data_IF_534717932861
#
_entry.id   IF_534717932861
#
_cell.length_a   1.000
_cell.length_b   1.000
_cell.length_c   1.000
_cell.angle_alpha   90.00
_cell.angle_beta   90.00
_cell.angle_gamma   90.00
#
_symmetry.space_group_name_H-M   'P 1'
#
loop_
_entity.id
_entity.type
_entity.pdbx_description
1 polymer ?
#
# COMPACT_ATOMS: atom_id res chain seq x y z
N UNK A 1 -3.69 28.00 10.74
CA UNK A 1 -4.06 26.73 11.58
C UNK A 1 -3.01 25.83 10.73
N UNK A 2 -1.90 25.72 11.22
CA UNK A 2 -1.08 24.34 10.77
C UNK A 2 -1.76 23.20 10.74
N UNK A 3 -1.98 22.84 9.67
CA UNK A 3 -2.63 21.51 9.52
C UNK A 3 -2.00 20.57 10.40
N UNK A 4 -2.91 19.97 11.34
CA UNK A 4 -2.46 18.85 12.02
C UNK A 4 -2.93 17.13 11.16
N UNK A 5 -1.85 16.41 10.92
CA UNK A 5 -1.56 15.12 10.35
C UNK A 5 -1.84 14.44 11.71
N UNK A 6 -2.21 13.11 11.18
CA UNK A 6 -2.62 12.13 12.11
C UNK A 6 -1.72 10.55 11.73
N UNK A 7 -1.56 9.92 12.15
CA UNK A 7 -0.89 8.62 11.86
C UNK A 7 -1.42 7.45 12.59
N UNK A 8 -2.75 6.52 11.91
CA UNK A 8 -2.85 4.96 12.58
C UNK A 8 -2.53 3.87 12.22
N UNK A 9 -1.97 3.79 13.43
CA UNK A 9 -1.04 1.85 13.00
C UNK A 9 -1.93 1.07 13.32
N UNK A 10 -2.27 0.01 12.83
CA UNK A 10 -3.29 -1.30 13.12
C UNK A 10 -2.24 -2.20 12.51
N UNK A 11 -1.19 -2.88 13.69
CA UNK A 11 -0.44 -3.78 13.37
C UNK A 11 -1.44 -5.63 13.70
N UNK A 12 -0.78 -6.06 12.90
CA UNK A 12 -1.06 -7.93 13.08
C UNK A 12 -0.50 -9.02 12.45
N UNK A 13 -1.02 -10.32 12.45
CA UNK A 13 -0.26 -11.13 12.06
C UNK A 13 0.29 -11.34 10.82
N UNK A 14 1.09 -10.82 10.67
CA UNK A 14 2.01 -11.34 9.11
C UNK A 14 2.24 -9.74 8.57
N UNK A 15 1.07 -8.66 8.85
CA UNK A 15 0.92 -7.49 8.15
C UNK A 15 0.80 -6.10 9.42
N UNK A 16 1.62 -4.75 9.15
CA UNK A 16 1.72 -3.65 9.93
C UNK A 16 0.78 -2.66 8.71
N UNK A 17 -0.53 -2.15 9.24
CA UNK A 17 -1.30 -1.12 8.26
C UNK A 17 -1.33 0.12 9.31
N UNK A 18 -1.11 1.34 8.16
CA UNK A 18 -0.76 2.45 8.54
C UNK A 18 -1.74 3.43 7.48
N UNK A 19 -2.69 3.96 8.13
CA UNK A 19 -3.60 5.58 7.61
C UNK A 19 -2.94 6.56 7.92
N UNK A 20 -2.73 7.28 6.91
CA UNK A 20 -2.30 8.92 7.22
C UNK A 20 -3.55 9.41 6.80
N UNK A 21 -3.91 10.53 8.52
CA UNK A 21 -4.94 11.32 7.78
C UNK A 21 -4.67 12.71 7.88
N UNK A 22 -5.09 13.68 7.01
CA UNK A 22 -4.64 15.18 6.62
C UNK A 22 -6.25 15.89 7.32
N UNK A 23 -6.24 16.87 8.08
CA UNK A 23 -7.44 17.23 8.36
C UNK A 23 -9.12 16.42 8.75
N UNK A 24 -8.58 15.26 9.34
CA UNK A 24 -9.48 14.24 9.72
C UNK A 24 -9.59 13.44 8.46
N UNK A 25 -9.32 13.01 7.36
CA UNK A 25 -9.76 12.25 5.90
C UNK A 25 -8.47 11.71 5.24
N UNK A 26 -8.86 10.49 4.77
CA UNK A 26 -7.92 9.48 4.65
C UNK A 26 -7.01 10.45 3.31
N UNK A 27 -5.88 9.96 3.38
CA UNK A 27 -4.42 10.72 2.61
C UNK A 27 -3.92 9.43 1.90
N UNK A 28 -3.67 8.69 2.88
CA UNK A 28 -3.04 7.88 2.26
C UNK A 28 -2.75 6.11 3.25
N UNK A 29 -3.19 5.36 2.04
CA UNK A 29 -2.68 3.83 3.48
C UNK A 29 -2.15 3.08 2.56
N UNK A 30 -0.82 2.47 3.34
CA UNK A 30 0.24 1.49 3.83
C UNK A 30 0.27 0.62 4.38
N UNK A 31 0.25 -0.57 3.42
CA UNK A 31 0.17 -1.97 4.14
C UNK A 31 1.46 -2.76 3.87
N UNK A 32 2.58 -3.10 5.26
CA UNK A 32 3.42 -3.40 5.52
C UNK A 32 3.48 -4.90 5.41
N UNK A 33 4.09 -5.84 4.75
CA UNK A 33 4.18 -7.42 4.64
C UNK A 33 5.53 -7.61 4.52
N UNK A 34 6.39 -8.43 5.07
CA UNK A 34 7.66 -9.11 4.92
C UNK A 34 7.80 -9.28 3.65
N UNK A 35 7.35 -10.12 2.56
CA UNK A 35 7.72 -9.50 1.13
C UNK A 35 7.84 -8.58 0.45
N UNK A 36 7.20 -6.99 0.99
CA UNK A 36 7.63 -5.55 0.29
C UNK A 36 8.69 -5.31 1.05
N UNK A 37 9.55 -4.71 -0.03
CA UNK A 37 10.87 -4.45 0.50
C UNK A 37 11.47 -3.20 -0.32
N UNK A 38 10.13 -2.09 -0.63
CA UNK A 38 10.71 -0.66 -0.93
C UNK A 38 11.38 0.10 0.06
N UNK A 39 12.41 1.04 -0.53
CA UNK A 39 13.34 1.39 0.21
C UNK A 39 14.46 0.82 1.00
N UNK A 40 14.35 -0.45 0.84
CA UNK A 40 15.31 -1.53 1.89
C UNK A 40 16.62 -1.66 1.17
N UNK A 41 17.55 -1.43 2.02
CA UNK A 41 18.95 -2.02 1.36
C UNK A 41 19.69 -3.39 1.93
N UNK A 42 20.24 -4.08 1.02
CA UNK A 42 20.41 -5.08 0.77
C UNK A 42 22.22 -5.08 0.24
N UNK A 43 22.87 -6.01 0.78
CA UNK A 43 24.07 -6.56 0.29
C UNK A 43 23.75 -7.42 -1.16
N UNK A 44 23.73 -6.80 -1.95
CA UNK A 44 23.31 -8.02 -2.85
C UNK A 44 24.30 -8.41 -4.16
N UNK A 45 24.86 -9.83 -4.53
CA UNK A 45 25.85 -10.05 -5.48
C UNK A 45 25.00 -9.81 -7.32
N UNK A 46 26.35 -9.54 -7.83
CA UNK A 46 26.31 -9.30 -9.57
C UNK A 46 26.01 -10.51 -9.65
N UNK A 47 24.83 -11.03 -10.47
CA UNK A 47 24.52 -12.47 -11.40
C UNK A 47 25.15 -12.21 -12.60
N UNK A 48 24.32 -11.44 -13.19
CA UNK A 48 24.89 -10.58 -14.70
C UNK A 48 24.99 -9.35 -14.41
N UNK A 49 25.23 -9.08 -16.02
CA UNK A 49 25.77 -7.96 -17.02
C UNK A 49 25.11 -7.94 -17.90
N UNK A 50 24.28 -6.63 -18.28
CA UNK A 50 23.64 -6.39 -19.75
C UNK A 50 24.32 -5.19 -20.43
N UNK A 51 25.35 -5.19 -21.20
CA UNK A 51 26.47 -4.41 -21.53
C UNK A 51 25.32 -3.50 -22.72
N UNK A 52 24.56 -3.48 -23.43
CA UNK A 52 23.41 -3.12 -24.01
C UNK A 52 22.47 -2.32 -23.30
N UNK A 53 21.97 -2.53 -22.17
CA UNK A 53 20.91 -1.92 -21.14
C UNK A 53 21.79 -0.99 -20.59
N UNK A 54 23.22 -1.26 -20.57
CA UNK A 54 23.82 -0.24 -19.21
C UNK A 54 23.63 -1.22 -17.94
N UNK A 55 22.55 -2.19 -17.34
CA UNK A 55 22.82 -2.93 -16.35
C UNK A 55 23.36 -4.07 -15.96
N UNK A 56 23.35 -3.61 -14.77
CA UNK A 56 23.42 -5.46 -14.15
C UNK A 56 22.12 -5.64 -13.56
N UNK A 57 22.54 -7.24 -12.74
CA UNK A 57 21.62 -7.92 -12.49
C UNK A 57 22.02 -8.55 -11.21
N UNK A 58 21.23 -8.14 -10.17
CA UNK A 58 21.30 -8.13 -8.57
C UNK A 58 20.99 -9.60 -7.89
N UNK A 59 21.42 -10.33 -7.54
CA UNK A 59 20.45 -11.34 -6.42
C UNK A 59 20.41 -10.54 -4.96
N UNK A 60 19.58 -10.94 -4.38
CA UNK A 60 19.11 -10.38 -2.86
C UNK A 60 19.05 -11.24 -2.31
N UNK A 61 18.69 -12.21 -2.52
CA UNK A 61 18.39 -13.79 -1.68
C UNK A 61 17.41 -13.54 -1.11
N UNK A 62 16.11 -12.05 -1.77
CA UNK A 62 15.14 -12.49 -1.58
C UNK A 62 14.04 -12.40 -3.04
N UNK A 63 12.79 -12.82 -2.85
CA UNK A 63 11.87 -13.16 -4.09
C UNK A 63 12.36 -13.67 -5.11
N UNK A 64 11.99 -14.14 -6.25
CA UNK A 64 12.09 -15.05 -7.43
C UNK A 64 12.90 -14.43 -8.35
N UNK A 65 13.11 -13.45 -8.56
CA UNK A 65 14.09 -13.16 -9.54
C UNK A 65 15.09 -12.02 -9.21
N UNK A 66 16.35 -12.02 -9.79
CA UNK A 66 17.21 -10.59 -9.92
C UNK A 66 16.64 -9.07 -9.81
N UNK A 67 17.42 -8.07 -8.83
CA UNK A 67 16.60 -6.99 -9.04
C UNK A 67 17.56 -6.17 -10.17
N UNK A 68 17.36 -5.51 -11.09
CA UNK A 68 17.66 -4.79 -12.48
C UNK A 68 18.22 -3.43 -11.73
N UNK A 69 19.74 -3.10 -11.94
CA UNK A 69 20.49 -1.94 -11.84
C UNK A 69 20.65 -1.40 -13.13
N UNK A 70 20.69 -0.51 -13.37
CA UNK A 70 21.17 0.80 -13.96
C UNK A 70 22.30 1.07 -14.05
N UNK A 71 23.18 1.35 -15.22
CA UNK A 71 23.76 2.30 -15.05
C UNK A 71 25.25 1.45 -14.13
N UNK A 72 25.52 0.16 -14.89
CA UNK A 72 26.99 -0.42 -14.59
C UNK A 72 27.80 -0.52 -14.70
N UNK A 73 28.01 0.81 -16.12
CA UNK A 73 29.54 1.13 -16.14
C UNK A 73 29.74 1.89 -15.58
N UNK A 74 29.02 3.00 -15.14
CA UNK A 74 29.54 3.84 -14.05
C UNK A 74 29.80 3.39 -12.84
N UNK A 75 28.99 2.87 -12.50
CA UNK A 75 29.82 1.26 -10.97
C UNK A 75 30.57 0.14 -11.24
N UNK A 76 31.36 0.66 -12.14
CA UNK A 76 32.74 -0.25 -12.95
C UNK A 76 32.31 -1.82 -12.45
N UNK A 77 31.23 -2.49 -12.38
CA UNK A 77 30.36 -3.50 -11.56
C UNK A 77 31.07 -4.89 -12.58
N UNK A 78 31.20 -5.76 -12.02
CA UNK A 78 31.61 -7.44 -12.42
C UNK A 78 30.72 -8.16 -12.05
N UNK A 79 30.73 -9.69 -12.78
CA UNK A 79 29.72 -10.57 -12.23
C UNK A 79 30.56 -11.05 -11.44
N UNK A 80 30.11 -11.25 -9.70
CA UNK A 80 30.42 -11.40 -8.66
C UNK A 80 30.53 -10.52 -7.53
N UNK A 81 30.61 -9.28 -8.10
CA UNK A 81 30.78 -8.23 -7.13
C UNK A 81 29.49 -8.59 -6.06
N UNK A 82 30.16 -8.17 -4.89
CA UNK A 82 29.07 -7.62 -3.77
C UNK A 82 28.63 -6.32 -3.74
N UNK A 83 27.45 -5.91 -3.55
CA UNK A 83 27.43 -4.55 -3.78
C UNK A 83 25.95 -4.14 -2.99
N UNK A 84 26.04 -3.11 -3.16
CA UNK A 84 25.07 -2.68 -1.99
C UNK A 84 23.99 -1.54 -2.44
N UNK A 85 22.87 -2.07 -2.56
CA UNK A 85 21.96 -1.44 -3.23
C UNK A 85 20.47 -1.39 -2.48
N UNK A 86 20.06 0.08 -3.19
CA UNK A 86 18.11 -0.17 -2.40
C UNK A 86 16.70 0.08 -3.32
N UNK A 87 16.08 -1.37 -3.03
CA UNK A 87 15.28 -1.06 -3.69
C UNK A 87 14.29 -0.03 -3.89
N UNK A 88 14.70 0.58 -5.45
CA UNK A 88 13.27 1.74 -5.42
C UNK A 88 11.92 1.06 -6.63
N UNK A 89 11.75 0.08 -6.38
CA UNK A 89 10.91 0.09 -6.57
C UNK A 89 10.43 -1.80 -6.71
N UNK A 90 9.30 -2.04 -6.53
CA UNK A 90 8.95 -3.70 -5.60
C UNK A 90 8.90 -4.24 -7.18
N UNK A 91 8.94 -5.19 -7.20
CA UNK A 91 8.92 -6.21 -8.21
C UNK A 91 7.81 -6.98 -8.81
N UNK A 92 7.66 -6.77 -10.15
CA UNK A 92 6.07 -6.18 -11.00
C UNK A 92 6.17 -7.44 -11.99
N UNK A 93 5.37 -8.05 -12.44
CA UNK A 93 4.82 -8.43 -14.08
C UNK A 93 6.16 -8.86 -14.27
N UNK A 94 6.57 -10.31 -13.85
CA UNK A 94 7.16 -11.12 -13.98
C UNK A 94 9.29 -10.37 -13.86
N UNK A 95 9.25 -9.02 -13.67
CA UNK A 95 10.22 -8.00 -13.77
C UNK A 95 10.60 -8.45 -12.09
N UNK A 96 12.20 -8.22 -11.81
CA UNK A 96 12.32 -8.51 -10.21
C UNK A 96 12.51 -6.80 -9.96
N UNK A 97 12.52 -6.40 -9.33
CA UNK A 97 12.78 -5.42 -8.53
C UNK A 97 14.00 -4.25 -9.12
N UNK A 98 13.43 -2.93 -9.01
CA UNK A 98 14.28 -1.88 -9.69
C UNK A 98 14.85 -1.63 -8.53
N UNK A 99 16.27 -1.54 -8.44
CA UNK A 99 17.56 -1.21 -7.74
C UNK A 99 18.16 0.16 -8.36
N UNK A 100 19.14 0.50 -7.16
CA UNK A 100 20.05 1.72 -7.18
C UNK A 100 21.13 1.41 -6.11
N UNK A 101 22.41 1.89 -6.85
CA UNK A 101 23.59 2.06 -5.83
C UNK A 101 23.13 2.69 -4.40
N UNK A 102 24.02 2.07 -3.44
CA UNK A 102 23.95 2.84 -2.11
C UNK A 102 25.23 3.06 -1.53
N UNK A 103 25.37 4.04 -1.35
CA UNK A 103 26.95 4.19 -0.45
C UNK A 103 26.65 4.32 1.19
N UNK A 104 27.45 4.31 1.94
CA UNK A 104 27.88 4.36 3.15
C UNK A 104 27.56 2.97 3.96
N UNK A 105 27.48 1.78 3.12
CA UNK A 105 27.77 0.54 3.92
C UNK A 105 28.96 -0.53 3.46
N UNK A 106 29.85 -1.05 4.44
CA UNK A 106 30.95 -1.61 4.02
C UNK A 106 30.44 -2.48 2.94
N UNK A 107 31.81 -2.70 2.19
CA UNK A 107 31.65 -3.64 1.15
C UNK A 107 32.00 -5.13 1.66
N UNK A 108 32.05 -5.13 2.47
CA UNK A 108 32.60 -6.94 3.93
C UNK A 108 31.33 -6.91 4.39
N UNK A 109 31.09 -8.47 4.03
CA UNK A 109 30.13 -9.37 4.51
C UNK A 109 29.68 -10.35 3.36
N UNK A 110 28.65 -11.16 3.78
CA UNK A 110 28.26 -12.37 2.90
C UNK A 110 27.35 -11.34 2.25
N UNK A 111 27.27 -11.93 0.81
CA UNK A 111 26.31 -11.55 -0.32
C UNK A 111 25.29 -12.85 -0.99
N UNK A 112 24.17 -13.06 -0.87
CA UNK A 112 22.96 -11.76 -0.58
C UNK A 112 22.92 -11.62 1.21
N UNK A 113 22.40 -10.35 1.11
CA UNK A 113 22.05 -10.45 2.77
C UNK A 113 21.31 -9.29 2.75
N UNK A 114 20.60 -8.96 3.97
CA UNK A 114 19.43 -8.06 3.79
C UNK A 114 20.46 -6.66 4.56
N UNK A 115 20.71 -5.68 4.54
CA UNK A 115 21.53 -4.54 5.02
C UNK A 115 20.73 -3.57 6.24
N UNK A 116 19.62 -3.17 6.24
CA UNK A 116 18.37 -2.15 6.44
C UNK A 116 16.75 -2.69 5.66
N UNK A 117 16.15 -3.06 6.83
CA UNK A 117 14.78 -2.96 6.52
C UNK A 117 14.43 -1.18 6.84
N UNK A 118 13.38 -0.71 5.33
CA UNK A 118 12.46 0.36 5.41
C UNK A 118 11.66 0.55 6.55
N UNK A 119 11.76 1.41 7.14
CA UNK A 119 10.30 1.53 8.01
C UNK A 119 8.73 1.96 7.47
N UNK A 120 7.65 1.98 7.16
CA UNK A 120 7.24 2.43 6.53
C UNK A 120 6.21 3.71 7.09
N UNK A 121 6.69 3.72 8.78
CA UNK A 121 6.04 5.37 9.35
C UNK A 121 7.57 5.85 8.83
N UNK A 122 8.77 5.91 9.16
CA UNK A 122 9.43 6.99 9.05
C UNK A 122 9.58 7.65 7.71
N UNK A 123 9.38 6.55 6.61
CA UNK A 123 9.22 7.22 5.36
C UNK A 123 7.44 7.83 5.33
N UNK A 124 6.60 7.92 6.05
CA UNK A 124 5.55 8.69 6.14
C UNK A 124 5.77 9.69 7.10
N UNK A 125 6.43 9.62 8.02
CA UNK A 125 6.92 10.90 8.64
C UNK A 125 8.28 12.14 7.77
N UNK A 126 9.23 11.14 7.07
CA UNK A 126 9.89 11.87 6.54
C UNK A 126 9.10 13.11 5.36
N UNK A 127 8.10 12.11 4.74
CA UNK A 127 7.03 12.84 3.35
C UNK A 127 5.91 13.79 4.09
N UNK A 128 5.95 13.54 5.63
CA UNK A 128 4.93 14.84 5.89
C UNK A 128 4.98 14.81 7.25
N UNK A 129 5.75 16.12 6.76
CA UNK A 129 6.06 16.90 8.25
C UNK A 129 5.55 17.67 9.26
N UNK A 130 4.31 18.05 8.73
CA UNK A 130 3.27 18.55 9.34
C UNK A 130 2.21 16.85 10.04
N UNK A 131 2.84 15.69 10.33
CA UNK A 131 2.60 14.78 11.60
C UNK A 131 2.99 15.45 12.77
N UNK A 132 1.43 14.75 13.61
CA UNK A 132 1.96 15.86 15.47
C UNK A 132 1.52 14.43 15.96
N UNK A 133 0.79 13.70 15.30
CA UNK A 133 0.18 12.62 16.40
C UNK A 133 0.09 11.39 15.63
N UNK A 134 0.37 10.43 16.45
CA UNK A 134 0.16 8.70 16.33
C UNK A 134 -0.43 7.88 17.11
N UNK A 135 -1.25 7.13 16.55
CA UNK A 135 -1.92 6.14 16.92
C UNK A 135 -2.03 4.61 17.17
N UNK A 136 -1.62 3.90 17.83
CA UNK A 136 -1.35 2.69 17.72
C UNK A 136 -2.29 1.38 18.38
N UNK A 137 -2.91 0.57 18.19
CA UNK A 137 -3.89 -0.12 19.11
C UNK A 137 -3.34 -1.10 19.88
N UNK A 138 -2.04 -1.34 19.61
CA UNK A 138 -1.43 -2.37 21.18
C UNK A 138 0.10 -2.01 21.57
N UNK A 139 0.53 -2.22 22.46
CA UNK A 139 1.22 -1.86 23.45
C UNK A 139 2.61 -2.33 23.29
N UNK A 140 2.69 -3.46 22.32
CA UNK A 140 4.07 -3.87 22.08
C UNK A 140 4.50 -2.88 20.90
N UNK A 141 3.68 -2.63 19.82
CA UNK A 141 3.83 -2.15 18.62
C UNK A 141 4.34 -0.67 19.37
N UNK A 142 3.71 -0.18 20.30
CA UNK A 142 3.50 1.03 20.56
C UNK A 142 5.40 1.52 21.19
N UNK A 143 6.01 -0.14 21.82
CA UNK A 143 6.88 0.26 22.47
C UNK A 143 8.07 0.42 21.52
N UNK A 144 8.48 -0.60 20.43
CA UNK A 144 9.00 -0.60 19.06
C UNK A 144 8.58 0.46 17.89
N UNK A 145 7.67 1.04 18.17
CA UNK A 145 7.96 2.60 16.95
C UNK A 145 8.18 3.67 17.69
N UNK A 146 8.28 3.53 19.54
CA UNK A 146 8.90 5.36 20.37
C UNK A 146 10.15 5.49 19.73
N UNK A 147 11.25 4.47 19.63
CA UNK A 147 12.77 4.53 19.60
C UNK A 147 12.75 5.59 17.67
N UNK A 148 11.89 5.17 17.02
CA UNK A 148 11.62 5.86 15.10
C UNK A 148 10.56 6.57 15.37
N UNK A 149 9.62 7.52 16.81
CA UNK A 149 9.23 8.49 16.38
C UNK A 149 9.98 9.93 16.40
N UNK A 150 10.16 11.11 15.96
CA UNK A 150 10.73 12.14 16.10
C UNK A 150 10.03 12.74 17.52
N UNK A 151 11.22 13.93 17.97
CA UNK A 151 10.56 15.12 18.50
C UNK A 151 9.63 15.59 18.22
N UNK A 152 8.49 16.14 19.29
CA UNK A 152 7.48 16.87 18.78
C UNK A 152 6.62 15.96 18.37
N UNK A 153 6.43 14.74 18.00
CA UNK A 153 4.99 13.65 17.51
C UNK A 153 4.85 13.45 19.01
N UNK A 154 3.55 13.31 19.40
CA UNK A 154 2.80 12.58 19.99
C UNK A 154 2.34 11.37 19.82
N UNK A 155 3.11 9.98 20.61
CA UNK A 155 2.76 8.42 20.07
C UNK A 155 1.96 8.21 21.60
N UNK A 156 0.48 7.24 21.26
CA UNK A 156 0.20 7.29 21.97
C UNK A 156 -0.87 5.37 21.89
N UNK A 157 -1.72 5.32 23.03
CA UNK A 157 -2.07 3.72 22.24
C UNK A 157 -4.03 4.43 22.34
N UNK A 158 -4.93 4.16 21.38
CA UNK A 158 -5.96 4.54 20.56
C UNK A 158 -6.38 3.16 19.92
N UNK A 159 -7.82 3.14 19.50
CA UNK A 159 -8.66 2.59 18.87
C UNK A 159 -8.36 2.94 17.45
N UNK A 160 -7.86 2.28 16.31
CA UNK A 160 -7.35 2.49 15.25
C UNK A 160 -8.30 1.55 14.08
N UNK A 161 -8.36 0.26 14.40
CA UNK A 161 -8.29 -1.28 13.68
C UNK A 161 -10.13 -0.80 12.21
N UNK A 162 -11.60 -0.29 13.18
CA UNK A 162 -12.53 0.23 12.76
C UNK A 162 -12.16 1.14 12.23
N UNK A 163 -11.39 1.99 11.95
CA UNK A 163 -11.67 3.10 10.91
C UNK A 163 -10.63 2.43 9.58
N UNK A 164 -9.92 2.11 10.13
CA UNK A 164 -8.45 1.46 8.71
C UNK A 164 -9.66 0.14 8.06
N UNK A 165 -10.23 -0.79 8.68
CA UNK A 165 -11.23 -1.72 7.78
C UNK A 165 -11.99 -0.68 6.94
N UNK A 166 -12.93 0.28 7.23
CA UNK A 166 -13.67 0.93 6.66
C UNK A 166 -13.30 1.56 5.55
N UNK A 167 -11.72 2.54 5.90
CA UNK A 167 -11.22 3.25 5.49
C UNK A 167 -10.58 2.35 3.69
N UNK A 168 -10.58 1.01 4.41
CA UNK A 168 -9.82 0.27 3.26
C UNK A 168 -11.03 0.25 2.45
N UNK A 169 -12.44 -0.78 2.82
CA UNK A 169 -13.22 -1.10 1.96
C UNK A 169 -13.46 0.03 1.49
N UNK A 170 -13.62 1.38 1.55
CA UNK A 170 -13.79 2.64 0.58
C UNK A 170 -12.96 2.89 -0.37
N UNK A 171 -11.82 2.90 -0.06
CA UNK A 171 -10.92 2.53 -0.80
C UNK A 171 -10.33 1.68 -2.10
N UNK A 172 -11.23 0.39 -1.79
CA UNK A 172 -11.08 -0.25 -2.82
C UNK A 172 -12.45 -0.31 -3.82
N UNK A 173 -13.35 0.10 -3.38
CA UNK A 173 -14.85 0.61 -3.98
C UNK A 173 -14.23 1.59 -5.19
N UNK A 174 -14.64 0.55 -6.66
CA UNK A 174 -14.60 2.07 -7.86
C UNK A 174 -15.29 3.32 -7.93
N UNK A 175 -16.26 3.66 -7.02
CA UNK A 175 -17.26 4.53 -6.95
C UNK A 175 -16.42 5.18 -6.09
N UNK A 176 -16.31 6.37 -6.08
CA UNK A 176 -16.13 7.71 -5.22
C UNK A 176 -16.86 8.69 -5.02
N UNK A 177 -18.22 8.68 -4.08
CA UNK A 177 -18.72 10.04 -3.78
C UNK A 177 -18.44 10.93 -4.07
N UNK A 178 -19.49 12.59 -4.84
CA UNK A 178 -18.84 13.85 -4.64
C UNK A 178 -19.09 14.64 -3.60
N UNK A 179 -19.25 15.73 -3.04
CA UNK A 179 -19.79 16.12 -2.49
C UNK A 179 -21.36 17.09 -3.13
N UNK A 180 -21.40 17.51 -3.74
CA UNK A 180 -22.14 17.51 -5.00
C UNK A 180 -23.02 16.49 -5.28
N UNK A 181 -23.46 15.42 -4.63
CA UNK A 181 -24.41 14.18 -5.25
C UNK A 181 -23.37 13.58 -6.55
N UNK A 182 -22.81 13.87 -6.78
CA UNK A 182 -21.81 13.25 -8.16
C UNK A 182 -21.32 11.77 -7.44
N UNK A 183 -20.61 11.63 -8.82
CA UNK A 183 -19.81 10.53 -8.43
C UNK A 183 -18.12 10.23 -9.36
N UNK A 184 -17.09 9.82 -8.75
CA UNK A 184 -15.99 10.02 -9.59
C UNK A 184 -15.65 8.12 -9.87
N UNK A 185 -15.49 7.15 -10.77
CA UNK A 185 -15.54 6.15 -10.41
C UNK A 185 -14.02 6.00 -11.40
N UNK A 186 -13.28 5.17 -10.77
CA UNK A 186 -11.83 4.58 -10.85
C UNK A 186 -11.74 3.11 -11.20
N UNK A 187 -11.42 2.72 -12.43
CA UNK A 187 -11.35 1.36 -13.02
C UNK A 187 -9.35 1.31 -13.58
N UNK A 188 -8.76 0.40 -13.01
CA UNK A 188 -7.90 -0.23 -13.55
C UNK A 188 -7.98 -1.27 -14.51
N UNK A 189 -7.12 -1.17 -15.36
CA UNK A 189 -6.66 -2.03 -16.53
C UNK A 189 -5.61 -2.32 -16.54
N UNK A 190 -4.94 -3.26 -17.61
CA UNK A 190 -3.58 -3.65 -17.30
C UNK A 190 -2.38 -2.89 -18.14
N UNK A 191 -3.06 -2.01 -19.27
CA UNK A 191 -2.47 -0.89 -19.40
C UNK A 191 -2.77 0.44 -18.59
N UNK A 192 -3.67 1.03 -18.33
CA UNK A 192 -3.78 2.17 -17.71
C UNK A 192 -4.95 2.26 -16.51
N UNK A 193 -4.87 3.10 -15.80
CA UNK A 193 -6.39 3.17 -15.05
C UNK A 193 -6.92 4.75 -15.26
N UNK A 194 -7.95 4.64 -15.26
CA UNK A 194 -9.16 5.27 -16.14
C UNK A 194 -10.17 5.81 -14.62
N UNK A 195 -10.44 6.82 -14.61
CA UNK A 195 -10.96 7.74 -13.88
C UNK A 195 -11.99 8.46 -14.64
N UNK A 196 -13.52 8.47 -14.19
CA UNK A 196 -14.74 9.06 -15.22
C UNK A 196 -15.59 10.05 -14.31
N UNK A 197 -16.03 11.05 -14.26
CA UNK A 197 -16.35 12.00 -13.57
C UNK A 197 -18.12 12.23 -14.13
N UNK A 198 -19.17 12.17 -12.65
CA UNK A 198 -20.23 11.80 -13.29
C UNK A 198 -21.11 12.93 -12.18
N UNK A 199 -21.77 14.04 -12.38
CA UNK A 199 -22.07 14.84 -12.25
C UNK A 199 -23.55 14.76 -11.51
N UNK A 200 -24.47 13.46 -11.69
CA UNK A 200 -25.33 13.16 -10.99
C UNK A 200 -26.19 14.66 -10.82
N UNK A 201 -26.20 15.44 -11.05
CA UNK A 201 -26.83 17.16 -11.04
C UNK A 201 -26.70 17.80 -12.64
N UNK A 202 -27.86 18.92 -12.34
CA UNK A 202 -27.31 19.40 -13.65
C UNK A 202 -26.03 20.82 -13.48
N UNK A 203 -25.36 20.35 -12.23
CA UNK A 203 -23.97 21.34 -12.32
C UNK A 203 -22.77 20.16 -12.71
N UNK A 204 -22.25 20.29 -13.30
CA UNK A 204 -21.52 19.60 -14.15
C UNK A 204 -20.24 20.42 -13.85
N UNK A 205 -20.16 21.65 -13.63
CA UNK A 205 -18.43 22.51 -13.40
C UNK A 205 -17.76 21.88 -11.75
N UNK A 206 -19.52 22.27 -10.93
CA UNK A 206 -18.78 21.76 -9.90
C UNK A 206 -18.81 20.97 -9.33
N UNK A 207 -19.18 19.49 -9.89
CA UNK A 207 -19.00 18.10 -10.29
C UNK A 207 -17.23 17.84 -10.48
N UNK A 208 -16.96 18.71 -11.66
CA UNK A 208 -15.67 18.90 -11.66
C UNK A 208 -14.56 19.78 -10.80
N UNK A 209 -14.84 20.89 -10.39
CA UNK A 209 -13.67 21.13 -9.56
C UNK A 209 -13.57 20.76 -8.22
N UNK A 210 -14.54 20.12 -7.64
CA UNK A 210 -14.43 18.63 -6.57
C UNK A 210 -13.71 17.63 -6.90
N UNK A 211 -14.15 16.66 -8.12
CA UNK A 211 -13.33 15.97 -8.43
C UNK A 211 -11.90 16.41 -8.16
N UNK A 212 -11.32 17.19 -8.89
CA UNK A 212 -9.95 17.20 -9.35
C UNK A 212 -8.91 17.04 -7.49
N UNK A 213 -9.87 17.68 -6.65
CA UNK A 213 -9.23 17.44 -5.47
C UNK A 213 -9.39 16.43 -4.61
N UNK A 214 -10.79 15.29 -4.72
CA UNK A 214 -11.09 13.59 -4.62
C UNK A 214 -9.68 12.73 -5.37
N UNK A 215 -9.82 13.14 -6.99
CA UNK A 215 -9.06 12.20 -7.76
C UNK A 215 -7.52 12.11 -7.30
N UNK A 216 -6.81 13.42 -6.78
CA UNK A 216 -5.56 14.05 -5.91
C UNK A 216 -5.06 12.65 -5.00
N UNK A 217 -6.15 12.86 -3.65
CA UNK A 217 -6.24 12.37 -2.75
C UNK A 217 -6.45 10.60 -3.23
N UNK A 218 -7.22 10.67 -4.09
CA UNK A 218 -7.75 8.81 -4.33
C UNK A 218 -6.35 8.58 -5.02
N UNK A 219 -5.58 8.81 -5.80
CA UNK A 219 -4.60 8.45 -6.55
C UNK A 219 -3.65 8.59 -5.16
N UNK A 220 -3.35 8.96 -4.55
CA UNK A 220 -2.25 8.89 -3.15
C UNK A 220 -2.88 7.39 -1.94
N UNK A 221 -4.10 7.78 -2.17
CA UNK A 221 -4.90 6.64 -0.91
C UNK A 221 -4.86 5.17 -1.11
N UNK A 222 -4.83 5.06 -2.79
CA UNK A 222 -5.08 4.25 -3.12
C UNK A 222 -3.53 3.22 -3.44
N UNK A 223 -2.51 4.17 -4.06
CA UNK A 223 -1.44 4.08 -4.04
C UNK A 223 -1.48 3.87 -6.07
N UNK A 224 -2.25 4.31 -6.19
CA UNK A 224 -2.22 4.32 -8.23
C UNK A 224 -0.62 5.08 -8.83
N UNK A 225 -0.64 4.44 -9.97
CA UNK A 225 0.99 4.69 -10.47
C UNK A 225 0.41 4.28 -11.85
N UNK A 226 1.44 4.94 -12.65
CA UNK A 226 1.78 4.33 -14.37
C UNK A 226 0.85 5.02 -14.84
N UNK A 227 0.19 5.02 -15.90
CA UNK A 227 -0.49 6.03 -16.84
C UNK A 227 -1.62 5.92 -16.19
N UNK A 228 -2.43 6.91 -16.54
CA UNK A 228 -4.06 7.33 -16.20
C UNK A 228 -3.94 8.31 -17.26
N UNK A 229 -5.77 8.16 -17.39
CA UNK A 229 -6.97 9.32 -17.82
C UNK A 229 -7.56 9.95 -17.19
N UNK A 230 -8.02 10.87 -17.03
CA UNK A 230 -9.21 10.91 -16.10
C UNK A 230 -10.43 11.90 -17.77
N UNK A 231 -12.03 11.05 -17.45
CA UNK A 231 -12.31 12.11 -18.37
C UNK A 231 -13.53 13.15 -17.45
N UNK A 232 -13.32 14.08 -17.89
CA UNK A 232 -14.35 15.00 -16.74
C UNK A 232 -15.46 15.12 -17.56
N UNK A 233 -16.45 15.91 -16.84
CA UNK A 233 -18.26 16.07 -17.68
C UNK A 233 -17.42 17.09 -18.54
N UNK A 234 -17.38 16.63 -19.95
CA UNK A 234 -17.18 17.86 -20.89
C UNK A 234 -18.42 18.71 -21.46
N UNK A 235 -18.57 19.89 -21.91
CA UNK A 235 -19.20 20.88 -21.98
C UNK A 235 -19.08 21.13 -23.67
N UNK A 236 -19.33 22.18 -24.61
CA UNK A 236 -19.46 22.71 -26.12
C UNK A 236 -17.79 23.40 -25.92
N UNK A 237 -17.23 23.91 -24.71
CA UNK A 237 -16.33 24.51 -24.46
C UNK A 237 -15.34 23.59 -23.88
N UNK A 238 -14.00 23.91 -24.52
CA UNK A 238 -12.93 23.11 -24.24
C UNK A 238 -11.73 23.97 -22.74
N UNK A 239 -11.84 25.35 -22.80
CA UNK A 239 -11.37 26.12 -22.09
C UNK A 239 -11.68 25.51 -20.39
N UNK A 240 -12.38 24.75 -20.07
CA UNK A 240 -13.33 24.50 -18.48
C UNK A 240 -12.15 23.76 -18.21
N UNK A 241 -11.48 22.34 -19.30
CA UNK A 241 -10.64 21.24 -19.25
C UNK A 241 -9.21 21.81 -18.74
N UNK A 242 -8.88 22.73 -19.34
CA UNK A 242 -7.17 22.96 -19.61
C UNK A 242 -7.48 23.91 -17.97
N UNK A 243 -8.21 24.14 -18.14
CA UNK A 243 -8.27 24.83 -16.15
C UNK A 243 -8.33 23.58 -15.17
N UNK A 244 -9.22 22.51 -15.47
CA UNK A 244 -9.26 21.86 -14.13
C UNK A 244 -7.90 20.90 -14.49
N UNK A 245 -7.06 20.97 -15.65
CA UNK A 245 -5.47 20.20 -16.07
C UNK A 245 -4.66 20.51 -14.76
N UNK A 246 -4.74 22.05 -15.06
CA UNK A 246 -3.89 22.89 -14.09
C UNK A 246 -3.96 22.34 -12.52
N UNK A 247 -5.54 22.85 -12.21
CA UNK A 247 -5.93 22.75 -10.87
C UNK A 247 -5.26 21.31 -11.03
N UNK A 248 -5.56 19.88 -10.94
CA UNK A 248 -4.98 18.82 -10.68
C UNK A 248 -3.56 18.63 -10.63
N UNK A 249 -2.64 19.82 -12.03
CA UNK A 249 -1.52 19.28 -11.64
C UNK A 249 -1.00 20.08 -10.19
N UNK A 250 -1.83 21.21 -9.68
CA UNK A 250 -1.69 21.99 -8.36
C UNK A 250 -1.47 21.08 -7.53
N UNK A 251 -3.15 19.84 -7.24
CA UNK A 251 -3.69 19.50 -6.12
C UNK A 251 -2.49 18.09 -6.27
N UNK A 252 -1.75 17.54 -7.19
CA UNK A 252 -0.89 16.45 -7.21
C UNK A 252 0.33 16.62 -6.62
N UNK A 253 0.84 18.17 -6.54
CA UNK A 253 1.99 18.57 -6.16
C UNK A 253 2.43 18.39 -4.72
N UNK A 254 1.36 17.70 -3.86
CA UNK A 254 1.44 17.63 -2.45
C UNK A 254 1.68 16.06 -2.50
N UNK A 255 1.90 15.15 -3.57
CA UNK A 255 1.94 13.75 -3.86
C UNK A 255 3.39 13.95 -3.03
N UNK A 256 4.03 13.33 -2.18
CA UNK A 256 5.63 12.95 -2.44
C UNK A 256 6.10 11.80 -3.90
N UNK A 257 5.38 11.25 -4.21
CA UNK A 257 5.33 10.63 -5.53
C UNK A 257 5.51 11.56 -6.68
N UNK A 258 6.58 11.02 -7.30
CA UNK A 258 6.59 12.28 -8.96
C UNK A 258 5.42 11.94 -9.66
N UNK A 259 4.69 13.51 -10.37
CA UNK A 259 3.70 12.40 -11.34
C UNK A 259 3.97 13.95 -12.44
N UNK A 260 2.93 13.50 -12.91
CA UNK A 260 3.02 14.96 -14.36
C UNK A 260 1.68 14.39 -15.13
N UNK A 261 1.20 15.91 -14.96
CA UNK A 261 -0.22 15.89 -16.03
C UNK A 261 0.37 16.32 -17.56
N UNK A 262 0.16 16.17 -18.56
CA UNK A 262 0.36 16.39 -19.79
C UNK A 262 -0.48 17.22 -20.44
N UNK A 263 -1.63 16.92 -19.92
CA UNK A 263 -2.53 18.19 -20.52
C UNK A 263 -4.08 17.75 -21.19
N UNK A 264 -4.49 18.00 -21.73
CA UNK A 264 -6.13 17.63 -22.70
C UNK A 264 -5.57 16.92 -24.12
N UNK A 265 -5.96 16.10 -24.32
CA UNK A 265 -6.17 14.88 -25.77
C UNK A 265 -6.30 15.72 -26.16
N UNK A 266 -6.48 15.20 -27.54
CA UNK A 266 -7.47 15.82 -29.01
C UNK A 266 -9.08 15.42 -28.62
N UNK A 267 -9.19 14.06 -28.03
CA UNK A 267 -10.73 13.69 -27.39
C UNK A 267 -11.19 14.25 -26.09
N UNK A 268 -10.46 14.74 -24.96
CA UNK A 268 -11.76 15.85 -24.05
C UNK A 268 -10.53 15.20 -22.96
N UNK A 269 -10.03 13.81 -22.70
CA UNK A 269 -9.18 13.79 -21.43
C UNK A 269 -7.95 14.14 -21.49
N UNK A 270 -7.87 14.35 -19.97
CA UNK A 270 -6.37 14.32 -19.20
C UNK A 270 -5.82 13.63 -18.84
N UNK A 271 -4.77 13.65 -19.25
CA UNK A 271 -3.47 12.71 -19.24
C UNK A 271 -2.44 13.08 -18.23
N UNK A 272 -2.39 12.11 -17.31
CA UNK A 272 -0.94 11.68 -16.18
C UNK A 272 -0.35 10.60 -16.11
N UNK A 273 0.91 10.64 -15.63
CA UNK A 273 1.67 9.82 -14.94
C UNK A 273 1.80 9.99 -13.00
N UNK A 274 2.22 8.62 -12.75
CA UNK A 274 2.35 9.08 -11.36
C UNK A 274 3.71 7.29 -11.35
N UNK A 275 4.71 7.59 -10.64
CA UNK A 275 6.21 6.85 -10.48
C UNK A 275 5.23 5.83 -9.61
N UNK A 276 5.50 4.77 -10.38
CA UNK A 276 4.95 3.40 -10.02
C UNK A 276 6.57 2.46 -8.93
N UNK A 277 6.05 2.67 -7.47
CA UNK A 277 7.11 1.91 -6.62
C UNK A 277 6.53 1.22 -6.09
N UNK A 278 5.73 0.72 -5.46
CA UNK A 278 4.97 -0.60 -5.08
C UNK A 278 3.54 -1.13 -5.64
N UNK A 279 3.28 -2.42 -5.39
CA UNK A 279 1.88 -2.38 -5.64
C UNK A 279 0.75 -1.39 -5.37
N UNK A 280 -0.35 -1.05 -6.22
CA UNK A 280 -1.36 -0.67 -5.38
C UNK A 280 -1.91 -1.49 -4.69
N UNK A 281 -3.21 -1.03 -3.62
CA UNK A 281 -4.03 -1.65 -2.82
C UNK A 281 -4.65 -2.77 -3.57
N UNK A 282 -4.99 -2.27 -4.44
CA UNK A 282 -5.97 -3.54 -5.11
C UNK A 282 -4.80 -4.99 -5.84
N UNK A 283 -3.74 -4.26 -5.73
CA UNK A 283 -2.91 -5.25 -6.57
C UNK A 283 -2.46 -6.10 -5.36
N UNK A 284 -2.22 -5.29 -3.62
CA UNK A 284 -1.86 -6.53 -3.05
C UNK A 284 -2.09 -7.19 -2.38
N UNK A 285 -4.22 -6.29 -2.22
CA UNK A 285 -5.40 -7.29 -1.24
C UNK A 285 -5.98 -8.00 -2.11
N UNK A 286 -6.47 -7.73 -3.04
CA UNK A 286 -7.34 -8.25 -3.96
C UNK A 286 -6.37 -9.20 -5.50
N UNK A 287 -7.75 -10.23 -5.40
CA UNK A 287 -7.61 -11.00 -6.67
C UNK A 287 -8.37 -10.61 -7.89
N UNK A 288 -8.35 -11.29 -9.15
CA UNK A 288 -9.45 -10.28 -10.08
C UNK A 288 -10.92 -10.08 -9.00
N UNK A 289 -11.10 -9.05 -10.21
CA UNK A 289 -12.77 -8.68 -9.97
C UNK A 289 -12.43 -7.37 -8.51
N UNK A 290 -11.31 -7.25 -7.54
CA UNK A 290 -11.74 -6.53 -6.48
C UNK A 290 -11.96 -7.25 -5.10
N UNK A 291 -11.96 -8.48 -5.50
CA UNK A 291 -12.64 -8.76 -4.66
C UNK A 291 -10.89 -9.84 -3.55
N UNK A 292 -11.32 -9.81 -2.20
CA UNK A 292 -10.34 -9.51 -1.50
C UNK A 292 -9.30 -11.47 -1.94
N UNK A 293 -8.11 -11.16 -1.95
CA UNK A 293 -7.70 -12.44 -1.78
C UNK A 293 -7.72 -13.51 -0.74
N UNK A 294 -7.50 -14.50 -0.95
CA UNK A 294 -7.67 -15.55 0.43
C UNK A 294 -6.74 -15.42 1.43
N UNK A 295 -5.35 -15.04 0.89
CA UNK A 295 -4.32 -14.57 2.24
C UNK A 295 -4.69 -13.96 2.87
N UNK A 296 -5.58 -12.32 2.26
CA UNK A 296 -5.95 -10.87 2.42
C UNK A 296 -7.01 -11.57 3.51
N UNK A 297 -8.42 -12.29 3.49
CA UNK A 297 -9.32 -12.73 4.25
C UNK A 297 -8.32 -13.71 5.45
N UNK A 298 -7.44 -14.43 5.26
CA UNK A 298 -6.79 -15.13 6.36
C UNK A 298 -6.01 -14.44 7.25
N UNK A 299 -5.34 -13.59 6.89
CA UNK A 299 -5.04 -12.39 7.73
C UNK A 299 -5.95 -11.46 8.18
N UNK A 300 -6.64 -10.72 7.80
CA UNK A 300 -8.22 -10.48 8.30
C UNK A 300 -8.53 -11.38 9.33
N UNK A 301 -9.27 -12.50 9.09
CA UNK A 301 -9.69 -13.59 10.23
C UNK A 301 -8.82 -13.53 11.08
N UNK A 302 -7.37 -13.75 11.11
CA UNK A 302 -6.17 -14.07 12.44
C UNK A 302 -6.40 -12.51 13.18
N UNK A 303 -6.72 -11.30 12.21
CA UNK A 303 -6.87 -10.15 13.12
C UNK A 303 -8.04 -10.28 14.33
N UNK A 304 -9.09 -10.41 13.43
CA UNK A 304 -10.30 -10.52 13.92
C UNK A 304 -10.49 -11.82 14.98
N UNK A 305 -10.07 -12.92 15.16
CA UNK A 305 -10.08 -13.71 16.35
C UNK A 305 -9.05 -13.02 17.78
N UNK A 306 -8.13 -12.26 17.08
CA UNK A 306 -7.45 -11.77 17.98
C UNK A 306 -7.87 -10.61 19.06
N UNK A 307 -9.05 -9.76 17.98
CA UNK A 307 -9.62 -8.89 18.80
C UNK A 307 -11.15 -9.10 19.35
N UNK A 308 -11.37 -10.28 19.27
CA UNK A 308 -12.53 -10.98 19.89
C UNK A 308 -11.94 -11.89 20.90
N UNK A 309 -10.93 -12.33 20.67
CA UNK A 309 -10.34 -12.81 22.09
C UNK A 309 -10.28 -11.97 23.43
N UNK A 310 -9.75 -10.52 22.83
CA UNK A 310 -9.39 -9.57 23.71
C UNK A 310 -10.28 -9.10 24.23
N UNK A 311 -11.58 -8.64 23.59
CA UNK A 311 -12.96 -8.36 24.27
C UNK A 311 -13.77 -9.56 25.19
N UNK A 312 -13.44 -10.48 24.72
CA UNK A 312 -13.86 -11.65 25.31
C UNK A 312 -13.20 -12.96 26.02
N UNK A 313 -12.02 -12.52 27.54
CA UNK A 313 -11.22 -13.74 27.66
C UNK A 313 -12.16 -14.35 28.53
N UNK A 314 -11.04 -15.19 28.40
CA UNK A 314 -11.77 -16.75 28.55
C UNK A 314 -12.26 -17.43 27.88
N UNK A 315 -12.93 -17.00 26.64
CA UNK A 315 -13.67 -18.23 25.75
C UNK A 315 -12.42 -18.56 24.52
N UNK A 316 -12.78 -20.03 24.54
CA UNK A 316 -11.91 -21.35 23.18
C UNK A 316 -12.70 -20.27 22.03
N UNK A 317 -11.89 -19.70 21.40
CA UNK A 317 -12.47 -18.99 20.05
C UNK A 317 -11.35 -19.77 18.78
N UNK A 318 -12.13 -20.26 17.96
CA UNK A 318 -11.79 -20.53 16.20
C UNK A 318 -12.29 -19.61 15.03
N UNK A 319 -11.98 -20.21 13.78
CA UNK A 319 -11.94 -19.66 12.54
C UNK A 319 -12.82 -20.60 12.03
N UNK A 320 -13.99 -20.06 11.59
CA UNK A 320 -14.52 -21.02 10.79
C UNK A 320 -14.60 -20.59 9.55
N UNK A 321 -14.30 -21.30 8.37
CA UNK A 321 -14.38 -20.23 7.19
C UNK A 321 -14.47 -21.00 5.43
N UNK A 322 -14.52 -20.46 4.64
CA UNK A 322 -14.13 -21.37 3.15
C UNK A 322 -13.41 -22.32 3.11
N UNK A 323 -13.30 -23.60 2.98
CA UNK A 323 -11.92 -24.28 2.58
C UNK A 323 -10.94 -23.84 1.99
N UNK A 324 -10.84 -22.83 0.82
CA UNK A 324 -9.97 -22.08 0.21
C UNK A 324 -8.97 -20.81 1.37
N UNK A 325 -9.76 -19.83 2.53
CA UNK A 325 -9.28 -19.29 3.32
C UNK A 325 -8.90 -20.17 4.57
N UNK A 326 -9.21 -21.03 4.68
CA UNK A 326 -8.57 -22.48 5.41
C UNK A 326 -7.20 -23.02 4.86
N UNK A 327 -7.39 -23.17 3.60
CA UNK A 327 -6.39 -23.43 2.90
C UNK A 327 -5.29 -22.50 2.92
N UNK A 328 -5.41 -20.88 2.58
CA UNK A 328 -4.47 -20.12 3.15
C UNK A 328 -3.82 -19.98 4.64
N UNK A 329 -4.79 -20.07 5.40
CA UNK A 329 -4.20 -19.72 6.95
C UNK A 329 -3.23 -21.29 7.01
N UNK A 330 -3.29 -22.15 6.31
CA UNK A 330 -2.47 -23.80 6.11
C UNK A 330 -0.95 -23.03 5.41
N UNK A 331 -0.73 -22.40 5.12
CA UNK A 331 0.35 -21.89 4.67
C UNK A 331 1.03 -20.11 5.20
N UNK A 332 0.17 -19.78 5.99
CA UNK A 332 0.42 -18.40 7.03
C UNK A 332 1.24 -19.19 8.21
N UNK A 333 2.36 -20.03 8.21
CA UNK A 333 2.44 -20.83 9.43
C UNK A 333 3.47 -19.86 10.36
N UNK A 334 3.90 -18.78 9.78
CA UNK A 334 4.49 -17.95 10.58
C UNK A 334 3.53 -17.21 11.24
N UNK A 335 2.33 -16.57 10.76
CA UNK A 335 1.36 -15.40 11.09
C UNK A 335 0.94 -16.00 12.31
N UNK A 336 0.50 -17.45 11.79
CA UNK A 336 -0.12 -18.45 12.40
C UNK A 336 0.31 -19.07 14.58
N UNK A 337 1.57 -19.17 13.93
CA UNK A 337 2.37 -19.36 15.30
C UNK A 337 2.45 -18.35 16.33
N UNK A 338 2.98 -16.98 15.27
CA UNK A 338 2.30 -15.45 16.55
C UNK A 338 0.93 -15.32 16.67
N UNK A 339 -0.05 -15.78 16.03
CA UNK A 339 -1.18 -15.58 16.39
C UNK A 339 -1.44 -16.84 17.59
N UNK A 340 -1.15 -17.91 17.61
CA UNK A 340 -1.07 -18.69 18.83
C UNK A 340 -0.22 -18.59 20.36
N UNK A 341 0.68 -17.70 19.80
CA UNK A 341 1.51 -17.29 20.97
C UNK A 341 0.53 -16.11 21.66
N UNK A 342 0.37 -15.40 20.76
CA UNK A 342 -0.37 -14.19 21.24
C UNK A 342 -1.72 -15.00 22.14
N UNK A 343 -2.57 -15.53 21.51
CA UNK A 343 -3.78 -16.00 22.08
C UNK A 343 -2.89 -17.31 23.92
N UNK A 344 -2.02 -17.86 23.46
CA UNK A 344 -1.54 -18.48 24.38
C UNK A 344 -2.16 -20.33 24.65
N UNK A 345 -2.37 -20.23 23.11
CA UNK A 345 -2.99 -21.53 22.49
C UNK A 345 -2.99 -22.37 21.10
N UNK A 346 -3.14 -23.24 20.60
CA UNK A 346 -3.76 -23.58 18.98
C UNK A 346 -4.33 -22.96 18.71
N UNK A 347 -4.33 -22.30 17.50
CA UNK A 347 -5.51 -21.98 16.30
C UNK A 347 -6.25 -23.07 16.14
N UNK A 348 -7.27 -23.14 16.88
CA UNK A 348 -8.53 -23.58 15.79
C UNK A 348 -9.23 -23.64 14.56
N UNK A 349 -9.11 -24.12 13.25
CA UNK A 349 -9.52 -24.01 12.59
C UNK A 349 -10.45 -24.71 11.66
N UNK A 350 -11.38 -24.20 11.51
CA UNK A 350 -13.02 -24.91 10.81
C UNK A 350 -13.22 -25.15 9.33
N UNK A 351 -12.72 -25.19 8.46
CA UNK A 351 -13.40 -25.79 7.03
C UNK A 351 -14.81 -26.12 6.68
N UNK A 352 -15.83 -25.02 6.39
CA UNK A 352 -17.29 -25.15 6.09
C UNK A 352 -17.74 -25.10 4.74
N UNK A 353 -17.85 -26.42 3.60
CA UNK A 353 -18.01 -26.33 2.73
C UNK A 353 -19.21 -25.78 2.12
N UNK A 354 -19.67 -24.41 1.36
CA UNK A 354 -20.69 -24.10 1.12
C UNK A 354 -21.10 -22.61 1.57
N UNK A 355 -19.82 -22.24 2.41
CA UNK A 355 -19.95 -21.07 3.64
C UNK A 355 -19.08 -19.63 1.97
N UNK A 356 -19.86 -18.80 1.88
CA UNK A 356 -19.32 -17.78 1.29
C UNK A 356 -17.70 -17.46 1.47
N UNK A 357 -16.90 -16.88 0.69
CA UNK A 357 -15.65 -16.83 0.75
C UNK A 357 -15.26 -16.15 1.51
N UNK A 358 -15.99 -14.36 1.57
CA UNK A 358 -15.43 -13.22 2.39
C UNK A 358 -16.50 -13.67 3.59
N UNK A 359 -17.24 -14.55 4.05
CA UNK A 359 -17.72 -15.11 5.27
C UNK A 359 -17.02 -15.79 6.09
N UNK A 360 -16.04 -14.81 7.26
CA UNK A 360 -15.20 -16.17 8.10
C UNK A 360 -16.13 -15.69 9.26
N UNK A 361 -16.24 -16.52 10.01
CA UNK A 361 -16.76 -16.46 10.91
C UNK A 361 -15.85 -16.87 12.58
N UNK A 362 -16.15 -16.05 13.09
CA UNK A 362 -15.13 -16.39 15.17
C UNK A 362 -16.33 -16.74 15.71
N UNK A 363 -15.99 -18.00 15.68
CA UNK A 363 -16.84 -18.74 16.71
C UNK A 363 -16.32 -19.34 18.51
N UNK A 364 -16.72 -19.99 19.26
CA UNK A 364 -16.41 -20.47 20.26
C UNK A 364 -16.77 -21.74 19.76
N UNK A 365 -15.55 -22.50 20.24
CA UNK A 365 -15.09 -23.82 20.00
C UNK A 365 -14.97 -24.54 21.36
N UNK A 366 -15.98 -25.85 20.63
CA UNK A 366 -16.37 -26.78 22.03
C UNK A 366 -15.59 -27.53 22.20
N UNK A 367 -14.98 -27.81 23.20
CA UNK A 367 -13.57 -28.76 23.97
C UNK A 367 -13.97 -29.78 23.20
#
# INVERSE_FOLDING_TARGET
MTERGEILVSPGPGEVRYLLLSDGQPLELVIDRPGLLLDSVFRGRVVAIERGLDSAFVDLGQGERPGFLPGAKAGGLSVGDAVSVRVRAEARGGKGPLLTLQDGFDAFGEAPSLLRRSSPLQRLLAANPGISRILVDDAATLAELRPLVPEGVTLERGETRSDLDEVLAAALDPVVPLPSGGRLVIETTAALTTMDVDSGSDRPSQANEEAVSVLARQVRLRGLGGQMVVDFVSGKDRKPLYRLAEALKAALAADPIPSHVFGVTALGLVELTRERRAPCLAELLCRRGLELSDDTLALAALRALLAEALARPGLVLGIAAAPQVIAALGRLETERAETERRLGRPLMLRAEPGRGRDDVLIEETRS
#
